data_IF_524596085417
#
_entry.id   IF_524596085417
#
_cell.length_a   1.000
_cell.length_b   1.000
_cell.length_c   1.000
_cell.angle_alpha   90.00
_cell.angle_beta   90.00
_cell.angle_gamma   90.00
#
_symmetry.space_group_name_H-M   'P 1'
#
loop_
_entity.id
_entity.type
_entity.pdbx_description
1 polymer ?
#
# COMPACT_ATOMS: atom_id res chain seq x y z
N UNK A 1 -9.20 12.27 5.25
CA UNK A 1 -9.24 12.54 4.00
C UNK A 1 -10.68 12.78 3.69
N UNK A 2 -11.06 13.12 2.71
CA UNK A 2 -12.05 13.80 2.38
C UNK A 2 -13.32 12.60 1.18
N UNK A 3 -14.56 12.54 1.28
CA UNK A 3 -15.02 11.85 0.14
C UNK A 3 -14.31 11.61 -1.30
N UNK A 4 -14.61 13.59 -1.59
CA UNK A 4 -14.40 13.54 -3.24
C UNK A 4 -12.39 13.44 -3.16
N UNK A 5 -11.65 13.66 -2.00
CA UNK A 5 -10.75 13.01 -2.13
C UNK A 5 -10.24 11.60 -2.23
N UNK A 6 -10.40 10.74 -1.55
CA UNK A 6 -11.04 9.25 -1.51
C UNK A 6 -11.48 8.53 -3.21
N UNK A 7 -12.61 9.21 -3.50
CA UNK A 7 -12.80 8.97 -4.73
C UNK A 7 -11.84 9.32 -6.16
N UNK A 8 -11.28 10.36 -5.90
CA UNK A 8 -10.35 10.82 -7.21
C UNK A 8 -9.43 10.55 -6.88
N UNK A 9 -8.98 9.63 -5.70
CA UNK A 9 -7.77 8.53 -5.99
C UNK A 9 -7.87 7.27 -6.16
N UNK A 10 -9.15 6.89 -5.74
CA UNK A 10 -9.70 5.60 -6.45
C UNK A 10 -9.72 5.33 -7.93
N UNK A 11 -10.11 6.43 -8.57
CA UNK A 11 -10.22 6.27 -9.39
C UNK A 11 -9.34 6.72 -10.68
N UNK A 12 -8.12 6.95 -10.17
CA UNK A 12 -6.94 7.53 -11.25
C UNK A 12 -6.73 6.55 -11.96
N UNK A 13 -5.82 6.60 -12.87
CA UNK A 13 -5.18 5.13 -13.70
C UNK A 13 -3.73 4.95 -13.36
N UNK A 14 -3.76 5.56 -12.07
CA UNK A 14 -2.11 5.06 -11.66
C UNK A 14 -2.08 3.95 -10.88
N UNK A 15 -1.22 3.45 -11.02
CA UNK A 15 -0.99 1.83 -9.95
C UNK A 15 -0.85 2.29 -8.48
N UNK A 16 -2.07 1.97 -7.95
CA UNK A 16 -1.68 1.71 -6.13
C UNK A 16 -1.01 1.10 -5.56
N UNK A 17 0.09 1.29 -4.75
CA UNK A 17 1.09 0.67 -3.91
C UNK A 17 0.44 0.78 -2.28
N UNK A 18 -0.33 -0.12 -2.14
CA UNK A 18 -0.72 0.45 -0.29
C UNK A 18 0.34 -0.72 0.95
N UNK A 19 0.89 0.33 1.45
CA UNK A 19 1.51 -0.26 2.93
C UNK A 19 0.72 -0.10 4.13
N UNK A 20 0.15 -1.09 4.72
CA UNK A 20 -0.32 -1.02 6.19
C UNK A 20 0.59 -0.27 6.94
N UNK A 21 0.97 0.52 7.59
CA UNK A 21 2.00 1.35 8.42
C UNK A 21 2.34 1.46 9.84
N UNK A 22 0.16 0.97 9.97
CA UNK A 22 -0.08 0.96 11.51
C UNK A 22 -0.87 -0.17 11.45
N UNK A 23 -0.34 -1.30 12.27
CA UNK A 23 -0.60 -2.80 12.86
C UNK A 23 -1.78 -2.67 13.81
N UNK A 24 -3.11 -1.42 13.39
CA UNK A 24 -3.82 -1.31 14.40
C UNK A 24 -5.05 -2.87 14.48
N UNK A 25 -5.98 -2.74 15.12
CA UNK A 25 -7.08 -4.17 15.31
C UNK A 25 -7.76 -4.12 13.39
N UNK A 26 -7.00 -4.56 12.55
CA UNK A 26 -7.13 -5.03 11.32
C UNK A 26 -6.32 -5.95 10.60
N UNK A 27 -6.57 -6.89 10.13
CA UNK A 27 -5.93 -7.85 9.49
C UNK A 27 -6.27 -7.88 8.34
N UNK A 28 -5.15 -8.09 7.28
CA UNK A 28 -5.25 -8.15 6.13
C UNK A 28 -4.96 -9.42 5.23
N UNK A 29 -5.64 -9.99 4.86
CA UNK A 29 -6.32 -11.37 4.43
C UNK A 29 -5.54 -10.83 3.02
N UNK A 30 -5.00 -12.28 2.64
CA UNK A 30 -3.98 -12.46 1.44
C UNK A 30 -2.78 -11.38 1.50
N UNK A 31 -2.09 -11.09 2.59
CA UNK A 31 -0.39 -9.88 2.36
C UNK A 31 -0.29 -11.18 3.70
N UNK A 32 1.19 -10.98 3.39
CA UNK A 32 2.20 -11.92 3.98
C UNK A 32 2.33 -10.91 5.62
N UNK A 33 2.04 -11.77 6.37
CA UNK A 33 2.52 -11.37 8.19
C UNK A 33 3.69 -10.67 8.13
N UNK A 34 4.40 -9.83 7.72
CA UNK A 34 5.90 -9.23 7.75
C UNK A 34 5.76 -8.33 8.32
N UNK A 35 7.33 -8.30 9.61
CA UNK A 35 7.76 -7.10 9.97
C UNK A 35 7.49 -5.54 9.05
N UNK A 36 6.91 -4.78 9.44
CA UNK A 36 7.11 -3.09 8.62
C UNK A 36 8.20 -3.00 7.80
N UNK A 37 9.35 -3.21 8.64
CA UNK A 37 10.45 -2.89 7.91
C UNK A 37 10.55 -3.71 6.37
N UNK A 38 10.47 -5.34 6.61
CA UNK A 38 10.11 -6.11 5.19
C UNK A 38 9.64 -5.93 4.37
N UNK A 39 8.08 -5.40 4.71
CA UNK A 39 7.45 -4.86 3.69
C UNK A 39 7.53 -4.00 3.08
N UNK A 40 7.89 -3.01 3.58
CA UNK A 40 9.06 -1.42 2.66
C UNK A 40 9.86 -1.70 2.21
N UNK A 41 10.93 -2.99 2.43
CA UNK A 41 11.72 -3.07 1.61
C UNK A 41 11.03 -3.99 0.24
N UNK A 42 10.56 -5.28 0.29
CA UNK A 42 9.42 -5.59 -0.74
C UNK A 42 8.93 -4.52 -1.83
N UNK A 43 8.26 -3.65 -0.87
CA UNK A 43 7.44 -2.56 -1.72
C UNK A 43 8.73 -1.68 -2.70
N UNK A 44 9.71 -1.37 -2.04
CA UNK A 44 10.80 -0.35 -2.67
C UNK A 44 11.16 -1.38 -3.93
N UNK A 45 11.86 -2.78 -3.38
CA UNK A 45 12.55 -3.12 -4.60
C UNK A 45 11.71 -4.01 -5.63
N UNK A 46 10.80 -4.57 -5.44
CA UNK A 46 9.97 -5.33 -5.99
C UNK A 46 8.48 -4.81 -7.05
N UNK A 47 7.92 -3.64 -6.23
CA UNK A 47 7.02 -3.10 -6.69
C UNK A 47 7.07 -1.41 -7.26
N UNK A 48 8.08 -0.67 -6.74
CA UNK A 48 8.70 0.51 -7.11
C UNK A 48 9.13 1.12 -7.97
N UNK A 49 10.58 0.27 -7.99
CA UNK A 49 11.90 -0.02 -8.49
C UNK A 49 11.20 -0.14 -9.88
N UNK A 50 10.19 -1.13 -10.61
CA UNK A 50 10.26 -1.60 -11.41
C UNK A 50 8.51 -0.42 -12.29
N UNK A 51 8.56 0.09 -11.71
CA UNK A 51 7.59 1.67 -11.71
C UNK A 51 8.55 2.98 -12.38
N UNK A 52 9.58 2.96 -12.14
CA UNK A 52 10.57 4.17 -12.13
C UNK A 52 11.54 4.02 -13.50
#
# INVERSE_FOLDING_TARGET
MTQKMAEAVSECAATKLILPISQENVDLIGVSDEPLPHMVETLVIDHLKPLL
#
